data_IF_600269121670
#
_entry.id   IF_600269121670
#
_cell.length_a   1.000
_cell.length_b   1.000
_cell.length_c   1.000
_cell.angle_alpha   90.00
_cell.angle_beta   90.00
_cell.angle_gamma   90.00
#
_symmetry.space_group_name_H-M   'P 1'
#
loop_
_entity.id
_entity.type
_entity.pdbx_description
1 polymer ?
#
# COMPACT_ATOMS: atom_id res chain seq x y z
N UNK A 1 -30.97 3.42 -10.83
CA UNK A 1 -29.32 3.12 -10.69
C UNK A 1 -28.82 3.84 -9.83
N UNK A 2 -28.55 4.96 -10.21
CA UNK A 2 -28.03 5.76 -8.69
C UNK A 2 -28.62 5.60 -7.36
N UNK A 3 -29.96 5.17 -7.31
CA UNK A 3 -30.68 5.41 -5.86
C UNK A 3 -30.50 4.01 -5.37
N UNK A 4 -29.86 2.78 -6.08
CA UNK A 4 -29.76 1.56 -5.65
C UNK A 4 -28.02 1.73 -4.95
N UNK A 5 -27.00 2.20 -5.86
CA UNK A 5 -25.59 2.97 -5.65
C UNK A 5 -25.48 3.45 -3.93
N UNK A 6 -26.77 4.25 -4.00
CA UNK A 6 -26.86 5.25 -2.85
C UNK A 6 -27.38 4.64 -1.80
N UNK A 7 -28.42 3.83 -1.67
CA UNK A 7 -29.02 2.87 -0.86
C UNK A 7 -27.54 1.73 -0.21
N UNK A 8 -27.18 1.15 -1.11
CA UNK A 8 -26.01 -0.01 -0.80
C UNK A 8 -24.77 0.86 -0.02
N UNK A 9 -24.47 2.07 -0.22
CA UNK A 9 -23.36 2.50 -0.25
C UNK A 9 -23.66 3.39 1.22
N UNK A 10 -24.73 3.53 1.43
CA UNK A 10 -25.04 4.51 2.86
C UNK A 10 -24.79 3.29 4.06
N UNK A 11 -25.38 2.48 4.18
CA UNK A 11 -24.31 1.66 5.49
C UNK A 11 -23.43 1.12 5.43
N UNK A 12 -22.67 1.14 3.99
CA UNK A 12 -20.82 0.71 4.28
C UNK A 12 -20.60 2.04 4.26
N UNK A 13 -20.78 3.62 4.33
CA UNK A 13 -19.96 4.63 4.47
C UNK A 13 -20.95 5.58 5.55
N UNK A 14 -21.81 5.10 6.47
CA UNK A 14 -22.40 6.03 6.76
C UNK A 14 -21.43 5.85 8.61
N UNK A 15 -21.49 6.95 9.18
CA UNK A 15 -21.45 6.57 10.55
C UNK A 15 -19.90 6.86 11.17
N UNK A 16 -19.18 6.63 10.07
CA UNK A 16 -17.63 6.78 10.34
C UNK A 16 -16.86 8.14 10.97
N UNK A 17 -16.07 7.77 11.99
CA UNK A 17 -15.07 9.22 11.95
C UNK A 17 -14.38 10.17 11.26
N UNK A 18 -14.50 11.01 10.92
CA UNK A 18 -13.30 12.06 10.00
C UNK A 18 -12.25 11.54 9.89
N UNK A 19 -11.29 10.87 11.25
CA UNK A 19 -10.29 10.29 11.16
C UNK A 19 -9.69 9.23 9.89
N UNK A 20 -11.22 8.54 9.81
CA UNK A 20 -11.36 6.82 9.26
C UNK A 20 -10.91 7.55 8.01
N UNK A 21 -12.02 8.07 7.35
CA UNK A 21 -11.86 9.34 5.84
C UNK A 21 -10.44 9.68 5.76
N UNK A 22 -9.74 10.36 6.96
CA UNK A 22 -8.04 10.99 6.17
C UNK A 22 -7.43 9.62 6.08
N UNK A 23 -7.17 8.55 6.70
CA UNK A 23 -6.47 7.27 6.54
C UNK A 23 -6.80 6.58 5.82
N UNK A 24 -8.35 5.70 5.34
CA UNK A 24 -8.59 5.63 4.07
C UNK A 24 -7.72 6.22 2.79
N UNK A 25 -8.05 7.59 2.56
CA UNK A 25 -7.47 8.30 1.17
C UNK A 25 -6.55 8.02 1.26
N UNK A 26 -5.40 8.20 2.10
CA UNK A 26 -4.17 8.45 2.62
C UNK A 26 -3.72 6.99 2.05
N UNK A 27 -4.36 6.06 2.66
CA UNK A 27 -4.10 4.39 2.52
C UNK A 27 -4.29 4.19 0.58
N UNK A 28 -5.29 4.56 0.33
CA UNK A 28 -5.88 4.60 -0.94
C UNK A 28 -4.63 5.35 -2.00
N UNK A 29 -3.99 6.72 -2.11
CA UNK A 29 -3.42 6.87 -2.93
C UNK A 29 -1.66 6.10 -2.65
N UNK A 30 -1.55 5.59 -1.31
CA UNK A 30 0.02 5.04 -1.40
C UNK A 30 -0.63 3.92 -2.02
N UNK A 31 -1.75 3.14 -2.14
CA UNK A 31 -1.90 1.67 -2.82
C UNK A 31 -1.50 2.05 -4.35
N UNK A 32 -2.19 3.34 -4.94
CA UNK A 32 -2.21 3.78 -5.75
C UNK A 32 -0.58 3.59 -6.79
N UNK A 33 0.39 4.50 -5.24
CA UNK A 33 1.74 4.65 -6.05
C UNK A 33 2.21 3.06 -5.92
N UNK A 34 2.04 2.02 -5.03
CA UNK A 34 2.49 0.51 -5.20
C UNK A 34 1.94 -0.18 -6.02
N UNK A 35 0.64 0.39 -6.59
CA UNK A 35 -0.23 -0.28 -8.42
C UNK A 35 1.44 -0.62 -9.19
N UNK A 36 2.50 0.10 -9.36
CA UNK A 36 3.27 -0.20 -10.33
C UNK A 36 4.47 -1.55 -10.21
N UNK A 37 4.26 -2.07 -9.08
CA UNK A 37 4.59 -3.58 -8.77
C UNK A 37 4.79 -4.67 -9.35
N UNK A 38 3.19 -5.00 -10.33
CA UNK A 38 2.83 -5.83 -10.86
C UNK A 38 3.66 -5.40 -12.55
N UNK A 39 3.75 -4.57 -12.87
CA UNK A 39 4.38 -4.05 -14.30
C UNK A 39 5.98 -4.28 -14.02
N UNK A 40 6.40 -4.32 -12.65
CA UNK A 40 8.25 -3.85 -12.50
C UNK A 40 8.92 -5.23 -13.36
N UNK A 41 8.21 -6.27 -13.15
CA UNK A 41 8.91 -7.48 -13.60
C UNK A 41 9.25 -7.08 -15.61
N UNK A 42 7.81 -6.84 -15.92
CA UNK A 42 8.18 -6.81 -17.28
C UNK A 42 8.66 -5.60 -17.81
N UNK A 43 8.87 -4.66 -16.64
CA UNK A 43 9.77 -3.56 -16.92
C UNK A 43 11.44 -4.16 -16.87
N UNK A 44 11.77 -4.33 -16.33
CA UNK A 44 12.85 -4.86 -15.77
C UNK A 44 13.64 -6.25 -16.82
N UNK A 45 12.24 -7.34 -17.41
CA UNK A 45 12.92 -8.01 -18.38
C UNK A 45 12.79 -6.89 -20.08
N UNK A 46 11.77 -6.33 -20.09
CA UNK A 46 11.49 -5.66 -21.85
C UNK A 46 11.99 -4.66 -21.75
N UNK A 47 12.28 -3.26 -20.76
CA UNK A 47 13.06 -2.46 -21.20
C UNK A 47 14.75 -2.41 -20.52
N UNK A 48 14.79 -2.71 -19.46
CA UNK A 48 15.93 -3.21 -18.61
C UNK A 48 16.54 -4.55 -19.33
N UNK A 49 16.64 -5.12 -20.14
CA UNK A 49 17.21 -6.43 -20.72
C UNK A 49 17.63 -7.45 -19.09
N UNK A 50 17.04 -7.39 -18.28
CA UNK A 50 17.31 -8.42 -17.27
C UNK A 50 17.03 -9.68 -17.29
N UNK A 51 17.49 -10.84 -17.25
CA UNK A 51 17.06 -12.49 -17.30
C UNK A 51 15.81 -12.55 -16.55
N UNK A 52 15.04 -13.50 -16.99
CA UNK A 52 13.49 -13.91 -16.02
C UNK A 52 14.23 -14.27 -14.46
N UNK A 53 15.09 -14.99 -14.23
CA UNK A 53 15.65 -15.48 -12.97
C UNK A 53 15.48 -14.01 -12.10
N UNK A 54 16.57 -13.10 -12.90
CA UNK A 54 17.23 -11.32 -11.78
C UNK A 54 15.84 -10.70 -12.02
N UNK A 55 14.74 -10.84 -12.91
CA UNK A 55 13.73 -10.10 -12.36
C UNK A 55 12.83 -10.68 -11.35
N UNK A 56 12.92 -12.28 -11.44
CA UNK A 56 12.27 -12.94 -10.16
C UNK A 56 13.04 -12.62 -8.77
N UNK A 57 14.30 -12.31 -8.07
CA UNK A 57 14.79 -12.53 -7.55
C UNK A 57 14.96 -11.23 -6.84
N UNK A 58 14.22 -9.76 -8.03
CA UNK A 58 13.99 -8.66 -7.78
C UNK A 58 12.21 -8.75 -6.55
N UNK A 59 11.85 -9.19 -7.36
CA UNK A 59 10.72 -9.60 -7.02
C UNK A 59 9.96 -10.20 -5.51
N UNK A 60 11.01 -11.65 -5.75
CA UNK A 60 11.23 -12.15 -4.51
C UNK A 60 11.84 -11.28 -2.89
N UNK A 61 12.82 -10.75 -3.13
CA UNK A 61 13.66 -9.79 -2.48
C UNK A 61 12.17 -8.39 -1.72
N UNK A 62 11.51 -8.07 -3.08
CA UNK A 62 10.50 -7.12 -2.57
C UNK A 62 9.57 -7.53 -1.49
N UNK A 63 9.13 -8.92 -2.01
CA UNK A 63 7.60 -9.40 -0.93
C UNK A 63 8.55 -9.63 -0.14
N UNK A 64 9.92 -10.59 0.26
CA UNK A 64 10.53 -10.90 1.83
C UNK A 64 10.50 -9.50 2.21
N UNK A 65 11.44 -8.29 2.09
CA UNK A 65 11.13 -6.93 2.31
C UNK A 65 9.76 -6.81 3.00
N UNK A 66 8.73 -6.53 2.52
CA UNK A 66 7.17 -6.35 2.62
C UNK A 66 6.73 -7.31 4.24
N UNK A 67 7.16 -8.69 3.77
CA UNK A 67 6.62 -9.58 5.11
C UNK A 67 7.98 -9.36 6.05
N UNK A 68 8.61 -8.84 6.31
CA UNK A 68 9.71 -7.97 7.57
C UNK A 68 9.36 -6.50 7.83
N UNK A 69 9.01 -5.94 6.49
CA UNK A 69 8.70 -4.49 7.15
C UNK A 69 7.14 -4.25 7.93
N UNK A 70 5.99 -5.58 8.15
CA UNK A 70 5.06 -5.64 9.07
C UNK A 70 5.32 -5.43 10.43
N UNK A 71 6.02 -6.23 10.97
CA UNK A 71 6.21 -6.68 12.33
C UNK A 71 7.22 -5.59 12.45
N UNK A 72 8.53 -5.15 12.11
CA UNK A 72 8.87 -4.04 12.14
C UNK A 72 8.07 -2.64 12.62
N UNK A 73 7.19 -2.25 11.20
CA UNK A 73 6.10 -1.22 11.38
C UNK A 73 5.48 -1.14 12.70
N UNK A 74 5.00 -2.49 12.91
CA UNK A 74 4.18 -2.49 14.24
C UNK A 74 5.19 -1.86 15.17
N UNK A 75 6.75 -2.41 15.59
CA UNK A 75 7.23 -2.42 16.88
C UNK A 75 7.88 -1.10 16.80
N UNK A 76 7.63 0.06 15.54
CA UNK A 76 7.86 1.32 15.42
C UNK A 76 6.88 2.17 15.66
N UNK A 77 5.46 1.84 15.36
CA UNK A 77 4.05 2.04 16.02
C UNK A 77 3.90 2.23 17.28
N UNK A 78 4.78 1.35 18.01
CA UNK A 78 4.30 0.71 19.56
C UNK A 78 5.49 1.37 20.16
N UNK A 79 6.75 1.99 19.67
CA UNK A 79 7.58 2.43 20.54
C UNK A 79 7.63 4.09 19.89
N UNK A 80 7.16 4.51 19.32
CA UNK A 80 7.44 6.20 18.20
C UNK A 80 6.45 6.26 18.52
N UNK A 81 4.94 5.84 18.46
CA UNK A 81 4.00 6.65 18.25
C UNK A 81 3.24 6.24 16.80
N UNK A 82 2.41 5.88 16.77
CA UNK A 82 1.64 5.26 15.62
C UNK A 82 1.46 6.37 14.66
N UNK A 83 1.13 7.34 14.81
CA UNK A 83 0.84 9.12 14.28
C UNK A 83 1.98 9.06 13.60
N UNK A 84 3.37 9.09 13.89
CA UNK A 84 4.78 9.30 13.53
C UNK A 84 5.13 8.17 12.89
N UNK A 85 4.75 7.22 12.73
CA UNK A 85 5.48 5.68 12.09
C UNK A 85 3.96 5.81 10.98
N UNK A 86 3.01 6.22 10.70
CA UNK A 86 2.31 5.95 9.59
C UNK A 86 2.83 7.63 8.55
N UNK A 87 2.97 8.94 9.04
CA UNK A 87 3.35 9.95 8.65
C UNK A 87 4.60 9.46 7.87
N UNK A 88 5.88 9.11 8.77
CA UNK A 88 6.94 8.44 8.14
C UNK A 88 6.82 7.80 6.82
N UNK A 89 6.16 6.51 7.13
CA UNK A 89 5.66 5.41 5.91
C UNK A 89 5.66 5.80 5.30
N UNK A 90 4.11 7.08 4.93
CA UNK A 90 3.96 7.46 3.64
C UNK A 90 4.71 8.68 3.43
N UNK A 91 5.75 9.09 4.04
CA UNK A 91 6.83 10.25 3.55
C UNK A 91 7.64 9.08 2.64
N UNK A 92 8.22 8.14 3.28
CA UNK A 92 9.83 7.83 2.74
C UNK A 92 9.37 6.89 1.64
N UNK A 93 8.46 6.05 1.56
CA UNK A 93 7.45 5.43 0.76
C UNK A 93 6.86 6.25 -0.42
#
# INVERSE_FOLDING_TARGET
MRAHVAAVLRPLVGGLPRTFWVLWLGTLVNRLGTFILPFLALYLTGERGFTVERAGLVASLYGAGAVVAGPLGGMLADRVGRRLTVAGGLWLG
#
